data_IF_037264034737
#
_entry.id   IF_037264034737
#
_cell.length_a   1.000
_cell.length_b   1.000
_cell.length_c   1.000
_cell.angle_alpha   90.00
_cell.angle_beta   90.00
_cell.angle_gamma   90.00
#
_symmetry.space_group_name_H-M   'P 1'
#
loop_
_entity.id
_entity.type
_entity.pdbx_description
1 polymer ?
#
# COMPACT_ATOMS: atom_id res chain seq x y z
N UNK A 1 10.27 20.03 6.70
CA UNK A 1 9.75 19.66 5.73
C UNK A 1 9.32 18.26 5.68
N UNK A 2 8.76 17.04 5.78
CA UNK A 2 8.93 15.98 4.95
C UNK A 2 8.68 15.66 3.63
N UNK A 3 9.14 15.08 3.00
CA UNK A 3 9.73 14.89 1.64
C UNK A 3 9.32 13.79 1.20
N UNK A 4 8.66 13.57 0.05
CA UNK A 4 8.51 12.10 -0.10
C UNK A 4 8.84 11.51 -1.66
N UNK A 5 9.52 10.31 -1.67
CA UNK A 5 10.15 10.10 -2.88
C UNK A 5 8.94 9.09 -3.33
N UNK A 6 8.73 9.22 -5.16
CA UNK A 6 7.48 8.42 -5.40
C UNK A 6 8.28 7.42 -6.32
N UNK A 7 7.79 6.24 -6.35
CA UNK A 7 8.17 4.92 -7.24
C UNK A 7 6.88 4.50 -7.56
N UNK A 8 6.78 4.09 -8.68
CA UNK A 8 5.58 3.15 -9.21
C UNK A 8 6.01 1.72 -9.89
N UNK A 9 5.80 0.86 -9.26
CA UNK A 9 6.07 -0.85 -10.13
C UNK A 9 4.98 -1.14 -10.95
N UNK A 10 5.59 -1.32 -12.41
CA UNK A 10 5.16 -1.64 -13.08
C UNK A 10 4.98 -2.94 -14.05
N UNK A 11 4.29 -3.43 -15.12
CA UNK A 11 4.10 -4.25 -15.75
C UNK A 11 4.27 -3.72 -17.16
N UNK A 12 5.08 -4.05 -17.86
CA UNK A 12 5.10 -3.52 -19.29
C UNK A 12 3.52 -3.70 -20.28
N UNK A 13 3.01 -4.47 -19.70
CA UNK A 13 1.91 -4.86 -19.79
C UNK A 13 0.80 -3.32 -19.74
N UNK A 14 1.01 -2.46 -19.33
CA UNK A 14 -0.01 -1.54 -18.74
C UNK A 14 1.39 0.11 -18.95
N UNK A 15 1.64 -0.23 -19.55
CA UNK A 15 3.11 1.57 -20.36
C UNK A 15 1.87 2.20 -20.25
N UNK A 16 0.87 2.18 -21.27
CA UNK A 16 0.17 3.40 -21.41
C UNK A 16 -0.61 3.87 -20.08
N UNK A 17 -0.69 3.01 -19.02
CA UNK A 17 -1.55 3.46 -18.01
C UNK A 17 -0.36 4.51 -17.27
N UNK A 18 0.69 3.61 -17.38
CA UNK A 18 1.67 3.88 -16.35
C UNK A 18 2.29 5.46 -16.45
N UNK A 19 2.25 6.04 -18.05
CA UNK A 19 2.74 7.17 -18.59
C UNK A 19 1.33 7.77 -18.03
N UNK A 20 0.36 7.87 -18.13
CA UNK A 20 -0.30 8.05 -17.59
C UNK A 20 -0.58 8.79 -16.19
N UNK A 21 -0.14 7.89 -15.30
CA UNK A 21 -0.05 8.00 -13.84
C UNK A 21 1.53 9.48 -13.79
N UNK A 22 2.46 8.89 -14.29
CA UNK A 22 3.56 9.68 -14.54
C UNK A 22 3.63 10.88 -14.85
N UNK A 23 2.75 11.23 -15.99
CA UNK A 23 2.11 12.77 -16.15
C UNK A 23 0.99 13.03 -15.04
N UNK A 24 0.42 12.39 -14.62
CA UNK A 24 -0.55 13.18 -13.07
C UNK A 24 0.41 13.62 -12.57
N UNK A 25 1.03 12.50 -11.98
CA UNK A 25 2.10 12.94 -10.71
C UNK A 25 3.15 14.05 -10.78
N UNK A 26 3.58 14.50 -12.30
CA UNK A 26 5.00 15.10 -12.44
C UNK A 26 5.92 14.37 -12.21
N UNK A 27 6.10 12.77 -12.74
CA UNK A 27 7.10 12.39 -12.65
C UNK A 27 8.01 11.93 -13.65
N UNK A 28 9.44 11.50 -13.21
CA UNK A 28 9.69 10.96 -14.89
C UNK A 28 9.81 9.59 -15.05
N UNK A 29 10.91 9.13 -15.92
CA UNK A 29 10.71 7.38 -16.26
C UNK A 29 11.42 6.80 -15.52
N UNK A 30 12.43 7.68 -14.70
CA UNK A 30 13.40 7.19 -13.73
C UNK A 30 12.74 6.76 -12.43
N UNK A 31 11.49 7.43 -12.45
CA UNK A 31 10.31 6.62 -11.29
C UNK A 31 10.01 5.43 -11.20
N UNK A 32 9.72 4.90 -12.64
CA UNK A 32 8.97 3.74 -13.11
C UNK A 32 10.16 2.17 -12.65
N UNK A 33 9.87 1.44 -11.81
CA UNK A 33 10.31 0.06 -11.91
C UNK A 33 9.98 -0.48 -12.56
N UNK A 34 9.98 -1.47 -13.91
CA UNK A 34 9.52 -1.99 -14.48
C UNK A 34 10.47 -3.76 -14.02
N UNK A 35 8.88 -4.43 -13.99
CA UNK A 35 9.17 -6.08 -14.05
C UNK A 35 9.99 -6.63 -15.48
N UNK A 36 11.20 -6.65 -15.30
CA UNK A 36 11.65 -7.07 -16.29
C UNK A 36 11.57 -8.76 -16.45
N UNK A 37 11.06 -9.68 -16.28
CA UNK A 37 11.04 -10.69 -16.41
C UNK A 37 9.84 -11.30 -17.55
N UNK A 38 10.44 -12.17 -18.09
CA UNK A 38 9.41 -12.59 -19.34
C UNK A 38 7.66 -13.32 -19.23
N UNK A 39 7.73 -13.85 -18.01
CA UNK A 39 6.54 -14.38 -17.26
C UNK A 39 5.72 -13.87 -16.12
N UNK A 40 6.34 -12.66 -15.44
CA UNK A 40 6.09 -11.99 -14.35
C UNK A 40 5.85 -12.49 -13.38
N UNK A 41 4.65 -12.40 -12.29
CA UNK A 41 3.83 -13.35 -11.05
C UNK A 41 4.10 -13.10 -9.89
N UNK A 42 4.97 -12.11 -9.37
CA UNK A 42 6.11 -12.03 -8.38
C UNK A 42 5.15 -10.49 -8.37
N UNK A 43 4.76 -10.28 -7.39
CA UNK A 43 4.67 -8.63 -7.16
C UNK A 43 5.84 -8.57 -6.14
N UNK A 44 6.23 -8.96 -5.25
CA UNK A 44 7.58 -8.50 -4.08
C UNK A 44 8.93 -8.51 -5.07
N UNK A 45 9.12 -9.19 -6.24
CA UNK A 45 10.09 -8.91 -7.26
C UNK A 45 10.29 -7.57 -7.37
N UNK A 46 9.54 -6.80 -8.34
CA UNK A 46 9.21 -5.68 -8.73
C UNK A 46 9.20 -4.79 -7.80
N UNK A 47 8.61 -5.23 -6.36
CA UNK A 47 8.51 -4.07 -5.67
C UNK A 47 9.95 -3.78 -4.82
N UNK A 48 10.42 -5.06 -4.41
CA UNK A 48 11.83 -4.81 -3.75
C UNK A 48 12.94 -4.50 -4.56
N UNK A 49 12.87 -4.04 -5.82
CA UNK A 49 13.41 -3.14 -6.87
C UNK A 49 12.77 -1.71 -6.69
N UNK A 50 11.91 -1.35 -6.53
CA UNK A 50 11.09 -0.23 -6.65
C UNK A 50 11.50 0.33 -4.71
N UNK A 51 11.37 -0.84 -3.61
CA UNK A 51 11.86 0.17 -2.24
C UNK A 51 13.44 0.13 -2.16
N UNK A 52 14.33 -0.57 -2.85
CA UNK A 52 15.65 -0.35 -2.77
C UNK A 52 16.47 0.23 -3.78
N UNK A 53 15.45 0.95 -4.98
CA UNK A 53 16.30 1.91 -5.47
C UNK A 53 16.32 3.13 -5.08
N UNK A 54 17.73 3.78 -5.63
CA UNK A 54 18.41 5.12 -4.44
C UNK A 54 17.10 6.21 -3.90
N UNK A 55 17.20 6.25 -2.77
CA UNK A 55 16.19 7.27 -2.39
C UNK A 55 17.16 8.64 -1.91
N UNK A 56 16.83 9.44 -2.74
CA UNK A 56 17.08 10.70 -3.14
C UNK A 56 17.11 11.08 -1.54
N UNK A 57 18.87 12.12 -1.11
CA UNK A 57 18.56 12.37 0.20
C UNK A 57 18.35 13.42 1.06
N UNK A 58 17.58 14.41 0.09
CA UNK A 58 15.98 15.10 0.63
C UNK A 58 14.88 14.25 0.93
N UNK A 59 14.88 12.99 0.39
CA UNK A 59 13.22 12.52 0.79
C UNK A 59 13.76 11.79 2.43
N UNK A 60 12.36 11.65 3.40
CA UNK A 60 12.31 11.39 4.39
C UNK A 60 11.31 10.00 4.31
N UNK A 61 10.58 10.02 3.31
CA UNK A 61 9.88 9.18 2.94
C UNK A 61 9.45 8.51 1.63
N UNK A 62 9.29 7.08 1.29
CA UNK A 62 8.99 6.95 0.20
C UNK A 62 7.71 5.80 -0.39
N UNK A 63 6.98 6.52 -1.30
CA UNK A 63 5.55 5.94 -1.54
C UNK A 63 6.11 5.12 -2.75
N UNK A 64 5.56 3.67 -2.76
CA UNK A 64 5.78 2.84 -3.81
C UNK A 64 4.10 2.51 -4.59
N UNK A 65 3.60 2.59 -5.47
CA UNK A 65 2.09 2.37 -5.75
C UNK A 65 2.29 1.61 -6.89
N UNK A 66 1.34 0.93 -7.34
CA UNK A 66 1.08 -0.30 -8.40
C UNK A 66 0.86 0.33 -9.86
N UNK A 67 1.23 0.08 -10.80
CA UNK A 67 0.70 0.17 -11.99
C UNK A 67 -0.53 0.56 -12.38
N UNK A 68 -1.63 0.06 -11.36
CA UNK A 68 -3.00 -0.17 -11.91
C UNK A 68 -3.70 0.92 -11.14
N UNK A 69 -3.43 1.98 -10.62
CA UNK A 69 -3.96 3.14 -9.96
C UNK A 69 -4.24 4.24 -10.31
N UNK A 70 -5.45 4.95 -9.50
CA UNK A 70 -5.74 6.34 -9.87
C UNK A 70 -5.45 6.53 -8.37
N UNK A 71 -4.89 8.19 -8.61
CA UNK A 71 -4.06 8.88 -7.49
C UNK A 71 -5.39 10.15 -7.57
N UNK A 72 -5.33 10.18 -6.24
CA UNK A 72 -6.65 11.78 -6.16
C UNK A 72 -5.77 13.42 -6.56
N UNK A 73 -6.71 14.07 -6.58
CA UNK A 73 -6.00 15.44 -7.26
C UNK A 73 -4.81 16.13 -5.98
N UNK A 74 -3.77 16.54 -5.91
CA UNK A 74 -3.25 17.23 -4.89
C UNK A 74 -2.58 15.75 -4.35
N UNK A 75 -2.38 14.92 -4.58
CA UNK A 75 -1.78 13.61 -4.27
C UNK A 75 -0.14 13.66 -4.08
N UNK A 76 0.60 14.17 -3.91
CA UNK A 76 1.90 14.98 -3.91
C UNK A 76 2.10 15.80 -2.36
N UNK A 77 1.18 16.71 -2.64
CA UNK A 77 1.10 17.84 -1.28
C UNK A 77 0.34 16.79 -0.09
N UNK A 78 -0.71 15.96 -0.83
CA UNK A 78 -1.28 15.06 0.76
C UNK A 78 -0.63 13.74 1.08
N UNK A 79 0.53 13.44 0.35
CA UNK A 79 1.08 12.13 0.65
C UNK A 79 2.29 12.91 1.60
N UNK A 80 3.02 14.37 1.16
CA UNK A 80 3.61 15.08 2.37
C UNK A 80 3.09 15.64 3.55
N UNK A 81 1.93 15.68 3.46
CA UNK A 81 1.17 16.26 4.98
C UNK A 81 1.02 14.86 6.03
N UNK A 82 0.67 13.56 5.03
CA UNK A 82 0.58 12.69 6.04
C UNK A 82 1.99 12.24 6.59
N UNK A 83 3.38 12.15 5.78
CA UNK A 83 4.22 11.96 6.16
C UNK A 83 4.95 12.89 7.12
N UNK A 84 4.38 14.03 7.35
CA UNK A 84 4.53 15.20 8.68
C UNK A 84 3.44 14.95 9.49
N UNK A 85 2.51 14.41 9.70
CA UNK A 85 1.66 14.00 10.72
C UNK A 85 2.15 13.02 11.39
N UNK A 86 2.69 12.15 10.27
CA UNK A 86 2.99 10.58 10.99
C UNK A 86 4.34 9.91 10.62
N UNK A 87 5.42 10.77 10.88
CA UNK A 87 7.04 10.64 10.53
C UNK A 87 7.32 9.12 10.53
N UNK A 88 7.16 8.55 11.27
CA UNK A 88 7.62 7.07 12.23
C UNK A 88 6.44 5.83 11.56
N UNK A 89 5.22 6.11 10.87
CA UNK A 89 4.37 5.40 10.62
C UNK A 89 4.70 4.61 9.16
N UNK A 90 4.23 3.26 9.13
CA UNK A 90 3.93 2.74 8.11
C UNK A 90 2.45 2.90 7.17
N UNK A 91 2.24 3.63 6.04
CA UNK A 91 0.80 3.99 6.07
C UNK A 91 0.46 3.75 4.59
N UNK A 92 -0.28 2.42 4.77
CA UNK A 92 -1.92 2.53 3.56
C UNK A 92 -2.21 3.39 2.65
N UNK A 93 -2.48 3.88 1.73
CA UNK A 93 -3.03 5.22 0.92
C UNK A 93 -4.16 4.66 0.57
N UNK A 94 -4.39 2.74 0.14
CA UNK A 94 -6.01 2.25 -0.31
C UNK A 94 -6.47 1.77 0.74
N UNK A 95 -7.92 1.49 0.73
CA UNK A 95 -8.47 0.79 1.13
C UNK A 95 -9.91 -0.12 0.71
N UNK A 96 -9.84 -1.16 0.52
CA UNK A 96 -11.11 -1.60 -0.30
C UNK A 96 -12.51 -2.05 0.50
N UNK A 97 -13.39 -1.80 -0.15
CA UNK A 97 -15.02 -1.98 0.33
C UNK A 97 -14.86 -3.53 1.18
N UNK A 98 -15.31 -3.14 2.10
CA UNK A 98 -15.77 -4.17 3.01
C UNK A 98 -15.24 -3.81 5.02
N UNK A 99 -13.92 -3.02 4.44
CA UNK A 99 -13.40 -2.22 5.54
C UNK A 99 -13.86 -1.10 5.95
N UNK A 100 -14.51 -0.03 4.68
CA UNK A 100 -14.94 1.01 4.73
C UNK A 100 -16.70 1.35 5.77
N UNK A 101 -17.17 0.33 5.26
CA UNK A 101 -18.87 0.51 5.54
C UNK A 101 -18.86 1.07 7.13
N UNK A 102 -18.22 1.02 7.59
CA UNK A 102 -18.08 0.40 9.24
C UNK A 102 -17.32 1.69 9.76
N UNK A 103 -16.86 2.79 9.19
CA UNK A 103 -15.55 3.75 9.52
C UNK A 103 -16.49 4.78 9.76
N UNK A 104 -16.58 5.85 10.67
CA UNK A 104 -16.44 7.11 10.86
C UNK A 104 -15.42 7.85 10.01
N UNK A 105 -16.10 8.28 8.72
CA UNK A 105 -15.10 9.62 7.95
C UNK A 105 -14.54 10.58 9.07
N UNK A 106 -15.07 10.73 10.16
CA UNK A 106 -14.58 12.30 10.89
C UNK A 106 -13.25 11.88 11.53
N UNK A 107 -12.66 10.88 11.15
CA UNK A 107 -10.78 10.47 11.91
C UNK A 107 -10.39 10.29 9.95
N UNK A 108 -9.31 11.00 9.51
CA UNK A 108 -8.78 10.66 8.23
C UNK A 108 -7.75 9.61 8.15
N UNK A 109 -7.40 9.04 9.70
CA UNK A 109 -6.70 7.45 10.16
C UNK A 109 -7.09 6.73 10.83
N UNK A 110 -6.66 5.24 10.46
CA UNK A 110 -7.46 4.06 11.81
C UNK A 110 -5.77 3.53 11.15
N UNK A 111 -5.93 3.00 12.69
CA UNK A 111 -4.68 1.75 12.89
C UNK A 111 -5.21 0.74 12.60
N UNK A 112 -4.15 0.20 11.76
CA UNK A 112 -4.51 -1.23 11.18
C UNK A 112 -3.46 -2.47 11.16
N UNK A 113 -3.69 -3.57 11.36
CA UNK A 113 -2.52 -4.22 11.22
C UNK A 113 -2.19 -5.22 9.90
N UNK A 114 -2.58 -4.58 8.78
CA UNK A 114 -2.18 -4.79 7.38
C UNK A 114 -2.47 -3.68 6.67
N UNK A 115 -1.97 -3.25 6.32
CA UNK A 115 -1.91 -2.24 4.71
C UNK A 115 -1.98 -2.62 3.33
N UNK A 116 -2.72 -2.10 2.34
CA UNK A 116 -2.90 -2.02 1.42
C UNK A 116 -1.88 -2.03 0.32
N UNK A 117 -1.40 -3.49 -1.05
CA UNK A 117 -0.13 -3.01 -1.84
C UNK A 117 -0.41 -1.92 -2.52
N UNK A 118 -2.17 -1.80 -3.37
CA UNK A 118 -2.06 -0.42 -4.27
C UNK A 118 -1.37 0.72 -4.30
N UNK A 119 -0.77 1.04 -2.73
CA UNK A 119 0.07 2.21 -2.37
C UNK A 119 0.08 2.33 -1.47
N UNK A 120 1.78 1.97 -0.94
CA UNK A 120 2.28 2.13 0.14
C UNK A 120 3.20 3.35 0.53
N UNK A 121 2.68 3.66 1.81
CA UNK A 121 4.02 5.12 2.13
C UNK A 121 4.80 4.24 3.24
N UNK A 122 6.35 4.50 3.44
CA UNK A 122 7.29 3.94 4.32
C UNK A 122 8.74 4.55 4.89
N UNK A 123 8.14 5.02 5.88
CA UNK A 123 9.41 6.06 6.80
C UNK A 123 10.94 5.70 6.01
N UNK A 124 11.89 6.51 5.38
CA UNK A 124 13.25 6.03 4.65
C UNK A 124 13.64 5.08 5.75
N UNK A 125 13.77 5.33 7.14
CA UNK A 125 14.64 4.63 8.01
C UNK A 125 14.09 3.00 8.63
N UNK A 126 13.10 2.78 7.86
CA UNK A 126 12.72 1.28 7.81
C UNK A 126 12.90 0.82 6.56
N UNK A 127 12.82 0.98 5.44
CA UNK A 127 13.16 0.63 3.85
C UNK A 127 14.06 -0.85 4.03
N UNK A 128 15.45 -0.03 4.91
CA UNK A 128 16.00 -1.35 4.25
C UNK A 128 16.60 -2.74 5.03
N UNK A 129 16.00 -2.18 6.62
CA UNK A 129 15.55 -3.41 7.50
C UNK A 129 14.32 -3.89 7.15
N UNK A 130 12.89 -3.39 6.55
CA UNK A 130 12.30 -4.20 5.86
C UNK A 130 12.30 -4.85 4.56
N UNK A 131 13.77 -4.54 4.11
CA UNK A 131 13.75 -5.86 3.34
C UNK A 131 14.61 -6.58 3.41
N UNK A 132 15.41 -6.65 4.24
CA UNK A 132 16.18 -7.11 4.70
C UNK A 132 15.55 -8.30 5.59
N UNK A 133 14.65 -8.27 6.32
CA UNK A 133 13.68 -8.70 6.79
C UNK A 133 13.34 -9.94 5.70
N UNK A 134 12.42 -9.11 4.81
CA UNK A 134 12.03 -10.15 3.86
C UNK A 134 12.89 -11.45 2.70
N UNK A 135 14.12 -10.96 3.15
CA UNK A 135 15.11 -11.36 2.26
C UNK A 135 15.59 -12.81 2.93
N UNK A 136 15.70 -12.29 4.45
CA UNK A 136 15.89 -13.39 5.10
C UNK A 136 14.58 -14.92 5.76
N UNK A 137 13.27 -13.99 5.27
CA UNK A 137 12.22 -14.89 5.53
C UNK A 137 11.98 -16.34 4.69
N UNK A 138 11.69 -17.58 5.01
CA UNK A 138 11.75 -18.51 4.54
C UNK A 138 11.14 -18.30 3.18
N UNK A 139 11.19 -18.95 2.18
CA UNK A 139 11.00 -19.40 0.90
C UNK A 139 9.95 -19.93 1.09
N UNK A 140 8.63 -19.39 0.59
CA UNK A 140 7.19 -19.95 0.52
C UNK A 140 6.69 -18.79 -0.09
N UNK A 141 5.26 -19.38 -0.86
CA UNK A 141 4.33 -18.34 -1.91
C UNK A 141 3.92 -16.82 -0.57
N UNK A 142 4.02 -17.16 0.46
CA UNK A 142 3.54 -15.46 1.31
C UNK A 142 4.96 -13.99 1.28
N UNK A 143 6.21 -15.10 0.67
CA UNK A 143 7.33 -14.17 0.73
C UNK A 143 6.89 -13.89 -0.77
N UNK A 144 6.16 -14.10 -1.79
CA UNK A 144 6.36 -13.41 -2.89
C UNK A 144 5.16 -12.02 -3.07
N UNK A 145 4.11 -11.96 -1.85
CA UNK A 145 2.91 -11.09 -1.55
C UNK A 145 3.69 -9.50 -0.86
N UNK A 146 4.01 -8.48 -1.76
CA UNK A 146 4.50 -7.63 -1.02
C UNK A 146 3.98 -6.92 0.30
N UNK A 147 2.50 -6.51 0.14
CA UNK A 147 1.85 -5.68 1.21
C UNK A 147 1.80 -6.79 2.42
N UNK A 148 1.72 -8.47 2.11
CA UNK A 148 1.55 -9.23 3.77
C UNK A 148 3.01 -9.25 4.17
N UNK A 149 4.00 -9.00 3.22
CA UNK A 149 5.54 -8.99 4.07
C UNK A 149 5.82 -7.71 4.16
N UNK A 150 5.57 -6.32 3.77
CA UNK A 150 5.84 -5.50 4.89
C UNK A 150 4.84 -5.23 5.80
N UNK A 151 3.68 -5.82 6.08
CA UNK A 151 2.95 -5.50 7.23
C UNK A 151 3.08 -6.73 8.04
N UNK A 152 3.69 -7.85 7.80
CA UNK A 152 4.34 -8.50 8.75
C UNK A 152 5.49 -8.17 9.47
N UNK A 153 6.42 -7.39 8.81
CA UNK A 153 7.38 -6.88 8.97
C UNK A 153 7.32 -5.65 10.52
N UNK A 154 6.19 -4.49 9.72
CA UNK A 154 5.92 -4.04 10.46
C UNK A 154 5.34 -4.31 11.94
N UNK A 155 4.69 -4.89 11.98
CA UNK A 155 3.86 -6.07 13.37
C UNK A 155 4.78 -6.56 13.79
N UNK A 156 5.69 -7.59 13.67
CA UNK A 156 6.89 -7.89 14.70
C UNK A 156 7.60 -6.81 14.82
N UNK A 157 8.09 -6.16 13.97
CA UNK A 157 8.97 -4.92 14.43
C UNK A 157 8.00 -3.27 15.58
N UNK A 158 7.14 -3.78 15.93
CA UNK A 158 5.98 -2.43 16.70
C UNK A 158 6.14 -1.15 16.08
N UNK A 159 6.14 -1.67 14.50
CA UNK A 159 6.01 0.08 14.25
C UNK A 159 4.32 -0.02 13.82
N UNK A 160 4.18 1.26 13.85
CA UNK A 160 2.46 1.48 13.69
C UNK A 160 2.10 1.06 11.88
N UNK A 161 0.89 0.96 12.02
CA UNK A 161 0.24 0.58 10.57
C UNK A 161 -0.84 1.21 10.22
N UNK A 162 -0.47 2.50 10.11
CA UNK A 162 -2.18 3.48 9.51
C UNK A 162 -2.58 3.20 7.84
N UNK A 163 -4.04 3.48 8.01
CA UNK A 163 -4.47 3.19 6.71
C UNK A 163 -5.17 4.26 6.55
N UNK A 164 -4.95 5.80 5.66
CA UNK A 164 -6.12 6.58 5.19
C UNK A 164 -7.26 6.49 4.83
N UNK A 165 -8.39 7.69 5.56
CA UNK A 165 -9.99 7.65 5.09
C UNK A 165 -10.49 8.97 4.68
N UNK A 166 -10.89 9.41 3.76
CA UNK A 166 -11.10 8.79 2.57
C UNK A 166 -9.39 8.25 1.97
N UNK A 167 -9.92 7.03 1.16
CA UNK A 167 -8.75 6.87 0.29
C UNK A 167 -8.42 7.72 -0.65
N UNK A 168 -7.32 7.88 -1.09
CA UNK A 168 -6.40 9.09 -1.70
C UNK A 168 -6.27 8.24 -3.05
N UNK A 169 -6.24 6.78 -3.05
CA UNK A 169 -6.31 5.41 -4.57
C UNK A 169 -7.31 5.10 -4.24
N UNK A 170 -7.58 4.90 -5.59
CA UNK A 170 -8.46 4.15 -5.92
C UNK A 170 -8.17 2.89 -7.30
N UNK A 171 -8.32 1.29 -6.91
CA UNK A 171 -8.02 0.52 -7.84
C UNK A 171 -9.09 0.35 -8.69
N UNK A 172 -8.94 0.49 -10.01
CA UNK A 172 -10.00 0.36 -11.11
C UNK A 172 -10.26 -1.26 -11.20
N UNK A 173 -12.00 -1.87 -11.13
CA UNK A 173 -11.99 -3.03 -11.03
C UNK A 173 -11.55 -3.58 -12.29
N UNK A 174 -10.65 -3.68 -12.88
CA UNK A 174 -9.73 -4.72 -13.84
C UNK A 174 -9.28 -6.04 -13.46
N UNK A 175 -8.87 -6.68 -14.47
CA UNK A 175 -8.04 -8.15 -14.08
C UNK A 175 -6.70 -7.48 -13.47
N UNK A 176 -6.55 -8.80 -12.53
CA UNK A 176 -5.34 -8.55 -12.07
C UNK A 176 -4.18 -9.50 -12.89
N UNK A 177 -3.44 -8.89 -13.11
CA UNK A 177 -2.01 -9.64 -13.69
C UNK A 177 -1.04 -10.84 -12.98
N UNK A 178 -1.36 -10.86 -11.79
CA UNK A 178 -0.89 -11.81 -10.97
C UNK A 178 -1.94 -13.00 -11.24
N UNK A 179 -1.62 -14.08 -10.77
CA UNK A 179 -2.17 -15.62 -10.88
C UNK A 179 -3.39 -15.60 -10.12
N UNK A 180 -3.68 -14.46 -9.34
CA UNK A 180 -4.56 -14.72 -8.13
C UNK A 180 -6.45 -14.07 -8.84
N UNK A 181 -7.46 -15.05 -8.59
CA UNK A 181 -8.46 -14.68 -8.52
C UNK A 181 -9.17 -14.24 -7.59
N UNK A 182 -9.25 -12.79 -7.78
CA UNK A 182 -10.99 -11.95 -6.49
C UNK A 182 -11.60 -11.94 -6.80
N UNK A 183 -12.37 -12.68 -5.93
CA UNK A 183 -13.95 -13.12 -6.10
C UNK A 183 -15.01 -11.80 -5.52
N UNK A 184 -13.89 -10.40 -5.43
CA UNK A 184 -14.54 -9.68 -4.66
C UNK A 184 -13.66 -8.11 -5.35
N UNK A 185 -14.62 -6.99 -5.93
CA UNK A 185 -14.63 -6.17 -6.51
C UNK A 185 -13.19 -5.33 -5.00
N UNK A 186 -12.20 -4.45 -6.27
CA UNK A 186 -11.21 -3.83 -5.35
C UNK A 186 -11.03 -2.29 -5.54
N UNK A 187 -12.65 -2.07 -5.15
CA UNK A 187 -13.33 -0.46 -5.04
C UNK A 187 -13.47 0.27 -3.95
N UNK A 188 -12.33 0.87 -4.04
CA UNK A 188 -12.94 1.96 -2.58
C UNK A 188 -14.06 2.70 -2.79
N UNK A 189 -15.31 2.46 -2.05
CA UNK A 189 -16.29 2.96 -1.85
C UNK A 189 -15.87 4.81 -1.52
N UNK A 190 -15.03 5.27 -0.64
CA UNK A 190 -14.81 6.49 0.24
C UNK A 190 -13.35 7.39 -0.89
N UNK A 191 -13.35 6.61 -2.01
CA UNK A 191 -12.27 7.68 -2.64
C UNK A 191 -12.32 8.99 -2.63
N UNK A 192 -11.23 9.71 -2.64
CA UNK A 192 -11.58 11.28 -2.36
C UNK A 192 -10.57 11.85 -3.74
N UNK A 193 -11.65 11.46 -4.71
CA UNK A 193 -10.85 12.09 -6.08
C UNK A 193 -10.33 13.96 -6.00
N UNK A 194 -10.58 14.78 -5.52
CA UNK A 194 -10.55 15.96 -4.93
C UNK A 194 -9.30 16.06 -4.20
N UNK A 195 -9.22 15.21 -3.00
CA UNK A 195 -8.25 15.45 -2.20
C UNK A 195 -8.75 16.49 -1.08
N UNK A 196 -9.71 16.24 -0.68
CA UNK A 196 -10.09 17.22 0.39
C UNK A 196 -10.20 16.68 1.69
N UNK A 197 -9.30 15.70 2.11
CA UNK A 197 -9.01 15.15 3.74
C UNK A 197 -8.65 16.45 4.27
N UNK A 198 -8.92 16.51 5.81
CA UNK A 198 -8.15 16.86 6.72
C UNK A 198 -7.18 15.91 7.12
N UNK A 199 -5.73 15.95 6.04
CA UNK A 199 -4.48 15.14 6.40
C UNK A 199 -3.65 15.04 7.66
N UNK A 200 -3.99 16.80 7.87
CA UNK A 200 -3.35 17.27 9.21
C UNK A 200 -3.75 16.87 10.33
N UNK A 201 -5.07 16.02 10.42
CA UNK A 201 -5.39 16.19 11.48
C UNK A 201 -4.97 15.11 12.37
N UNK A 202 -4.76 14.80 13.69
CA UNK A 202 -3.77 13.79 14.40
C UNK A 202 -4.44 12.75 14.70
N UNK A 203 -6.57 12.39 14.93
CA UNK A 203 -6.58 11.58 15.52
C UNK A 203 -6.56 10.24 14.52
N UNK A 204 -6.83 9.47 15.49
CA UNK A 204 -6.75 7.69 14.57
C UNK A 204 -7.66 6.87 15.44
N UNK A 205 -8.08 6.44 14.79
CA UNK A 205 -9.63 5.70 15.10
C UNK A 205 -8.66 4.12 15.28
N UNK A 206 -9.12 3.57 16.23
CA UNK A 206 -8.78 2.49 16.69
C UNK A 206 -9.38 1.04 16.14
N UNK A 207 -8.60 0.50 15.93
CA UNK A 207 -9.61 -1.08 14.98
C UNK A 207 -10.28 -2.08 16.30
N UNK A 208 -10.37 -1.89 17.47
CA UNK A 208 -11.43 -1.79 18.33
C UNK A 208 -12.46 -1.25 18.19
N UNK A 209 -12.32 -0.44 17.83
CA UNK A 209 -14.21 0.53 17.43
C UNK A 209 -14.79 0.13 15.70
N UNK A 210 -13.99 -0.81 15.56
CA UNK A 210 -14.27 -1.44 13.97
C UNK A 210 -14.73 -2.64 14.47
N UNK A 211 -16.25 -3.23 14.44
CA UNK A 211 -16.58 -4.59 14.43
C UNK A 211 -15.96 -5.81 13.98
N UNK A 212 -15.95 -5.48 12.46
CA UNK A 212 -15.73 -6.00 11.36
C UNK A 212 -14.10 -6.55 11.37
N UNK A 213 -13.34 -5.64 12.13
CA UNK A 213 -11.63 -6.04 12.26
C UNK A 213 -11.46 -7.24 13.39
N UNK A 214 -12.60 -7.67 14.51
CA UNK A 214 -12.32 -8.56 15.15
C UNK A 214 -11.78 -9.47 15.10
N UNK A 215 -12.24 -10.00 13.99
CA UNK A 215 -12.20 -11.55 13.25
C UNK A 215 -10.65 -11.80 13.08
N UNK A 216 -10.01 -11.18 12.64
CA UNK A 216 -8.87 -11.20 11.45
C UNK A 216 -7.43 -10.93 12.57
N UNK A 217 -7.60 -10.67 14.19
CA UNK A 217 -6.56 -9.73 14.69
C UNK A 217 -6.09 -11.61 15.15
N UNK A 218 -5.59 -12.28 14.66
CA UNK A 218 -4.49 -13.14 14.93
C UNK A 218 -3.23 -13.45 13.67
N UNK A 219 -1.96 -12.95 13.73
CA UNK A 219 -0.84 -13.49 13.28
C UNK A 219 -0.86 -14.57 13.78
N UNK A 220 -1.25 -15.63 13.70
CA UNK A 220 -0.60 -16.97 13.63
C UNK A 220 -0.57 -17.16 12.54
N UNK A 221 0.61 -18.12 11.93
CA UNK A 221 0.77 -18.94 11.11
C UNK A 221 -0.22 -19.65 10.55
N UNK A 222 -1.41 -19.64 10.65
CA UNK A 222 -2.40 -20.37 10.35
C UNK A 222 -3.68 -19.52 9.77
N UNK A 223 -4.01 -18.50 10.63
CA UNK A 223 -4.85 -17.49 10.58
C UNK A 223 -5.01 -16.55 9.15
N UNK A 224 -3.98 -16.11 8.69
CA UNK A 224 -3.76 -15.33 7.38
C UNK A 224 -4.40 -16.40 6.39
N UNK A 225 -3.64 -17.60 6.41
CA UNK A 225 -3.56 -18.47 5.21
C UNK A 225 -5.38 -19.09 5.31
N UNK A 226 -5.80 -18.74 6.34
CA UNK A 226 -7.76 -19.29 6.48
C UNK A 226 -8.49 -18.06 5.82
N UNK A 227 -8.32 -16.95 5.59
CA UNK A 227 -9.05 -15.46 5.48
C UNK A 227 -8.93 -15.41 3.97
N UNK A 228 -7.37 -16.24 3.04
CA UNK A 228 -7.47 -15.51 1.64
C UNK A 228 -7.49 -16.76 0.82
N UNK A 229 -7.04 -18.08 1.36
CA UNK A 229 -7.09 -19.19 0.43
C UNK A 229 -7.91 -20.01 0.47
N UNK A 230 -9.25 -19.94 1.67
CA UNK A 230 -10.40 -20.98 1.96
C UNK A 230 -11.59 -20.43 1.07
N UNK A 231 -12.09 -19.31 0.55
CA UNK A 231 -13.18 -19.41 -0.35
C UNK A 231 -12.69 -19.30 -1.67
N UNK A 232 -11.35 -19.72 -2.14
CA UNK A 232 -11.39 -20.51 -3.85
C UNK A 232 -11.58 -21.77 -3.64
N UNK A 233 -11.92 -22.37 -2.91
CA UNK A 233 -12.57 -23.77 -3.17
C UNK A 233 -14.42 -24.11 -2.82
N UNK A 234 -14.69 -23.35 -3.29
CA UNK A 234 -16.17 -23.21 -2.63
C UNK A 234 -17.26 -22.87 -4.08
#
# INVERSE_FOLDING_TARGET
MSKVDIRIMASPKRAERVKLLVEKLGLNDSSVTWDDRPKGGDAMYTARKAWLSPIPDWATHRVVLNDDVLVCDNFLDIVEQIAMTHPDCAVGLCNFVGRTNYLDLSTPYFRTHSICGCGIMLPKSIIEPCMKYIDEFPDNELKKIDDYMISKYCFESNITMLTVLPTIIQHPDEDSLLPVTYNWKRISKNYDELGRGDWLNLQIANETEIPFMRRRNKWTNKGIMSGFYKRSQV
#
